data_IF_013648498772
#
_entry.id   IF_013648498772
#
_cell.length_a   1.000
_cell.length_b   1.000
_cell.length_c   1.000
_cell.angle_alpha   90.00
_cell.angle_beta   90.00
_cell.angle_gamma   90.00
#
_symmetry.space_group_name_H-M   'P 1'
#
loop_
_entity.id
_entity.type
_entity.pdbx_description
1 polymer ?
#
# COMPACT_ATOMS: atom_id res chain seq x y z
N UNK A 1 3.24 -13.11 -4.10
CA UNK A 1 3.24 -12.10 -3.40
C UNK A 1 4.22 -11.15 -4.27
N UNK A 2 3.84 -9.98 -4.65
CA UNK A 2 4.40 -9.01 -5.00
C UNK A 2 5.40 -7.96 -3.73
N UNK A 3 6.16 -7.19 -3.75
CA UNK A 3 6.53 -6.06 -3.18
C UNK A 3 6.54 -5.07 -3.69
N UNK A 4 6.55 -3.65 -3.20
CA UNK A 4 6.60 -2.45 -3.71
C UNK A 4 7.59 -1.84 -2.56
N UNK A 5 8.48 -1.08 -2.86
CA UNK A 5 9.27 -0.32 -1.68
C UNK A 5 8.87 1.25 -2.34
N UNK A 6 7.89 1.97 -1.28
CA UNK A 6 8.26 3.79 -1.43
C UNK A 6 8.08 4.30 -0.03
N UNK A 7 9.24 4.08 0.48
CA UNK A 7 9.80 4.53 1.78
C UNK A 7 10.17 5.61 0.80
N UNK A 8 10.37 6.77 1.92
CA UNK A 8 11.00 8.30 1.12
C UNK A 8 10.13 8.78 0.20
N UNK A 9 8.53 8.27 -0.21
CA UNK A 9 7.63 8.77 -1.05
C UNK A 9 6.58 9.64 -0.19
N UNK A 10 6.10 10.99 -0.50
CA UNK A 10 5.17 11.47 0.58
C UNK A 10 3.98 11.39 -0.42
N UNK A 11 2.86 11.73 0.29
CA UNK A 11 1.76 11.63 -0.19
C UNK A 11 1.27 12.69 -1.22
N UNK A 12 0.87 12.25 -2.29
CA UNK A 12 -0.38 10.94 -2.72
C UNK A 12 0.87 9.80 -3.10
N UNK A 13 2.04 9.91 -3.64
CA UNK A 13 3.03 8.88 -3.85
C UNK A 13 2.82 7.99 -3.85
N UNK A 14 2.97 7.14 -2.52
CA UNK A 14 2.33 5.56 -1.88
C UNK A 14 1.05 5.02 -3.02
N UNK A 15 0.26 5.50 -2.46
CA UNK A 15 -1.33 5.53 -3.29
C UNK A 15 -0.99 5.31 -4.80
N UNK A 16 -0.81 6.18 -5.67
CA UNK A 16 -0.26 6.23 -6.93
C UNK A 16 0.61 4.75 -7.44
N UNK A 17 1.66 4.68 -6.83
CA UNK A 17 2.54 4.03 -7.30
C UNK A 17 1.64 2.42 -6.90
N UNK A 18 1.07 2.14 -5.92
CA UNK A 18 0.45 1.22 -5.48
C UNK A 18 -0.51 0.66 -6.46
N UNK A 19 -1.69 1.86 -6.81
CA UNK A 19 -2.34 1.47 -8.21
C UNK A 19 -1.96 0.76 -9.06
N UNK A 20 -0.81 2.01 -9.67
CA UNK A 20 -0.39 1.08 -11.20
C UNK A 20 0.42 -0.18 -11.05
N UNK A 21 0.72 -0.64 -10.17
CA UNK A 21 1.18 -1.64 -9.96
C UNK A 21 0.10 -2.77 -9.49
N UNK A 22 -0.97 -2.47 -9.01
CA UNK A 22 -2.46 -3.92 -9.16
C UNK A 22 -2.76 -3.41 -10.50
N UNK A 23 -2.96 -2.38 -11.29
CA UNK A 23 -3.11 -2.56 -12.27
C UNK A 23 -2.75 -3.57 -13.43
N UNK A 24 -1.55 -3.65 -12.90
CA UNK A 24 -0.69 -4.66 -13.64
C UNK A 24 -0.27 -6.68 -13.27
N UNK A 25 -1.14 -6.25 -12.15
CA UNK A 25 -1.47 -7.87 -11.36
C UNK A 25 -2.68 -8.41 -11.85
N UNK A 26 -2.71 -10.02 -11.25
CA UNK A 26 -3.53 -10.81 -11.93
C UNK A 26 -4.50 -11.07 -10.73
N UNK A 27 -6.09 -11.00 -10.70
CA UNK A 27 -7.33 -11.30 -9.49
C UNK A 27 -6.39 -12.48 -8.87
N UNK A 28 -6.59 -11.78 -7.54
CA UNK A 28 -6.16 -13.11 -6.54
C UNK A 28 -4.87 -12.51 -6.17
N UNK A 29 -3.92 -12.02 -6.61
CA UNK A 29 -2.29 -11.86 -6.70
C UNK A 29 -2.41 -10.17 -5.32
N UNK A 30 -1.13 -10.79 -4.76
CA UNK A 30 -1.70 -9.59 -3.90
C UNK A 30 -0.13 -8.87 -3.44
N UNK A 31 -0.03 -7.94 -2.99
CA UNK A 31 0.70 -6.49 -3.18
C UNK A 31 1.21 -6.27 -1.67
N UNK A 32 2.47 -6.11 -1.06
CA UNK A 32 2.42 -6.01 0.03
C UNK A 32 3.43 -4.28 -0.19
N UNK A 33 2.81 -3.24 0.22
CA UNK A 33 3.53 -1.88 0.02
C UNK A 33 4.24 -1.27 1.55
N UNK A 34 5.11 -0.87 1.10
CA UNK A 34 5.97 -0.41 2.34
C UNK A 34 6.17 0.79 2.07
N UNK A 35 6.09 1.62 3.03
CA UNK A 35 5.95 3.43 3.41
C UNK A 35 6.30 3.85 4.53
N UNK A 36 7.36 5.05 4.70
CA UNK A 36 7.66 5.54 5.75
C UNK A 36 6.91 7.26 6.20
N UNK A 37 5.85 7.08 5.05
CA UNK A 37 4.34 8.53 5.14
C UNK A 37 3.60 8.09 5.98
N UNK A 38 3.07 8.53 7.12
CA UNK A 38 1.80 8.28 7.87
C UNK A 38 0.83 8.66 7.04
N UNK A 39 0.95 9.47 6.58
CA UNK A 39 -0.39 10.08 5.40
C UNK A 39 -0.54 8.96 4.46
N UNK A 40 0.22 7.53 4.23
CA UNK A 40 -0.38 6.51 3.75
C UNK A 40 -1.35 5.99 4.13
N UNK A 41 -1.40 5.55 5.37
CA UNK A 41 -2.44 5.06 6.39
C UNK A 41 -3.50 5.23 6.13
N UNK A 42 -4.20 6.47 6.17
CA UNK A 42 -5.69 6.74 5.58
C UNK A 42 -5.68 7.06 4.34
N UNK A 43 -5.06 7.25 3.70
CA UNK A 43 -5.28 7.30 1.92
C UNK A 43 -5.82 5.41 1.87
N UNK A 44 -4.39 4.83 1.91
CA UNK A 44 -4.77 3.39 1.55
C UNK A 44 -6.18 2.91 2.05
N UNK A 45 -6.72 2.87 2.88
CA UNK A 45 -7.76 2.97 3.75
C UNK A 45 -8.75 3.87 3.06
N UNK A 46 -8.72 4.54 2.59
CA UNK A 46 -9.84 5.67 1.88
C UNK A 46 -10.16 5.01 0.17
N UNK A 47 -9.08 4.41 -0.48
CA UNK A 47 -9.09 4.10 -1.10
C UNK A 47 -9.47 2.80 -1.42
N UNK A 48 -8.99 1.46 -0.86
CA UNK A 48 -9.65 0.17 -0.68
C UNK A 48 -10.72 0.35 -0.57
N UNK A 49 -11.93 0.92 0.31
CA UNK A 49 -13.50 1.17 0.45
C UNK A 49 -13.86 1.26 -0.80
N UNK A 50 -13.58 2.31 -1.98
CA UNK A 50 -14.17 2.79 -3.15
C UNK A 50 -13.42 2.08 -4.68
N UNK A 51 -12.44 1.40 -4.42
CA UNK A 51 -11.48 0.88 -5.32
C UNK A 51 -12.51 -0.60 -5.78
N UNK A 52 -12.38 -0.38 -7.32
CA UNK A 52 -12.75 -1.75 -7.51
C UNK A 52 -12.09 -2.43 -8.06
N UNK A 53 -10.36 -2.36 -8.21
CA UNK A 53 -9.65 -3.14 -8.17
C UNK A 53 -8.68 -3.66 -6.97
N UNK A 54 -9.07 -2.89 -6.19
CA UNK A 54 -7.64 -3.66 -4.93
C UNK A 54 -8.57 -3.25 -3.47
N UNK A 55 -8.32 -4.57 -3.08
CA UNK A 55 -8.92 -4.85 -1.49
C UNK A 55 -8.04 -4.75 -0.32
N UNK A 56 -7.98 -3.33 0.49
CA UNK A 56 -6.81 -3.42 1.62
C UNK A 56 -7.48 -4.58 2.35
N UNK A 57 -6.95 -5.92 2.62
CA UNK A 57 -6.18 -7.21 3.17
C UNK A 57 -5.75 -6.78 4.92
N UNK A 58 -4.91 -6.36 4.80
CA UNK A 58 -3.87 -6.40 5.75
C UNK A 58 -3.07 -4.70 5.89
N UNK A 59 -3.32 -4.09 7.40
CA UNK A 59 -2.69 -2.80 7.51
C UNK A 59 -1.87 -3.20 8.61
N UNK A 60 -0.35 -2.66 8.64
CA UNK A 60 0.22 -2.90 10.30
C UNK A 60 1.34 -1.87 9.89
N UNK A 61 2.20 -1.36 11.27
CA UNK A 61 3.00 -0.14 11.94
C UNK A 61 3.89 -1.11 12.21
N UNK A 62 5.38 -1.10 12.03
CA UNK A 62 6.30 -1.86 12.13
C UNK A 62 7.30 -0.16 12.58
N UNK A 63 8.20 -0.80 13.69
CA UNK A 63 9.37 0.31 14.08
C UNK A 63 11.09 0.08 13.33
N UNK A 64 11.42 0.50 13.08
CA UNK A 64 12.66 0.19 12.61
C UNK A 64 13.73 0.98 13.03
N UNK A 65 14.64 1.37 14.51
CA UNK A 65 15.03 2.14 14.78
C UNK A 65 14.33 3.12 15.65
N UNK A 66 14.33 4.46 14.93
CA UNK A 66 13.53 5.99 15.09
C UNK A 66 12.39 6.46 13.79
N UNK A 67 12.38 5.03 12.98
CA UNK A 67 11.08 5.17 11.69
C UNK A 67 10.46 4.44 12.30
N UNK A 68 9.43 4.93 11.58
CA UNK A 68 8.16 3.89 11.41
C UNK A 68 7.96 3.90 10.22
N UNK A 69 7.74 2.52 10.52
CA UNK A 69 7.28 1.59 8.62
C UNK A 69 5.53 1.08 8.52
N UNK A 70 4.91 1.67 7.69
CA UNK A 70 4.04 1.14 7.44
C UNK A 70 3.81 0.11 6.52
N UNK A 71 3.00 -0.91 5.89
CA UNK A 71 2.70 -1.75 5.15
C UNK A 71 1.49 -1.97 5.23
N UNK A 72 1.39 -2.01 4.06
CA UNK A 72 -0.12 -2.58 3.63
C UNK A 72 -0.33 -3.14 2.34
N UNK A 73 -1.20 -4.52 3.34
CA UNK A 73 -1.12 -5.41 2.36
C UNK A 73 -2.49 -5.30 0.95
N UNK A 74 -2.45 -5.62 0.06
CA UNK A 74 -3.50 -5.25 -0.89
C UNK A 74 -3.55 -6.38 -2.15
N UNK A 75 -5.27 -7.31 -2.21
CA UNK A 75 -5.03 -8.20 -2.78
C UNK A 75 -5.99 -7.13 -4.44
N UNK A 76 -5.35 -8.27 -5.41
CA UNK A 76 -6.36 -7.12 -6.66
C UNK A 76 -7.01 -8.54 -6.92
N UNK A 77 -8.81 -7.29 -7.17
CA UNK A 77 -10.13 -8.06 -7.21
C UNK A 77 -10.18 -8.35 -9.05
#
# INVERSE_FOLDING_TARGET
>A
MRKLDVRGAKCPMPIVKAKKEIDQMQPGELLEVTATDPGSVPDFKGWALTSKTAVLKEQRTEKEGATEIYIHVLERK
#
